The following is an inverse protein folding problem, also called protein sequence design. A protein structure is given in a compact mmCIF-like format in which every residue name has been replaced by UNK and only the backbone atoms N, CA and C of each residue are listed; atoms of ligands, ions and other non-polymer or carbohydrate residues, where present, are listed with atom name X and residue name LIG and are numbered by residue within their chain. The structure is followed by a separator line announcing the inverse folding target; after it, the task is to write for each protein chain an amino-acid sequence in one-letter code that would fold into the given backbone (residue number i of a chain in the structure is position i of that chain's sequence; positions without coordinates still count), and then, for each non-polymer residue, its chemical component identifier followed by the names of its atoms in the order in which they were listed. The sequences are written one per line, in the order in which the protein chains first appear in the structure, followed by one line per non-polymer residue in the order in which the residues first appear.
data_IF_132311914684
#
_entry.id   IF_132311914684
#
_cell.length_a   1.000
_cell.length_b   1.000
_cell.length_c   1.000
_cell.angle_alpha   90.00
_cell.angle_beta   90.00
_cell.angle_gamma   90.00
#
_symmetry.space_group_name_H-M   'P 1'
#
loop_
_entity.id
_entity.type
_entity.pdbx_description
1 polymer ?
#
# COMPACT_ATOMS: atom_id res chain seq x y z
N UNK A 1 47.70 49.23 -17.18
CA UNK A 1 46.19 48.87 -17.05
C UNK A 1 46.10 47.66 -17.75
N UNK A 2 46.03 46.69 -16.39
CA UNK A 2 45.46 45.31 -16.75
C UNK A 2 44.44 45.17 -16.93
N UNK A 3 43.96 44.12 -18.38
CA UNK A 3 42.55 43.39 -18.06
C UNK A 3 42.68 41.86 -17.61
N UNK A 4 41.79 42.09 -16.90
CA UNK A 4 41.72 40.45 -16.16
C UNK A 4 41.36 39.61 -17.13
N UNK A 5 41.13 38.71 -18.05
CA UNK A 5 39.86 37.86 -18.72
C UNK A 5 39.80 36.71 -17.52
N UNK A 6 38.61 36.58 -17.08
CA UNK A 6 38.04 35.80 -16.24
C UNK A 6 36.90 34.62 -16.95
N UNK A 7 38.15 33.34 -17.40
CA UNK A 7 37.61 32.39 -17.90
C UNK A 7 36.85 31.49 -16.77
N UNK A 8 35.85 31.49 -17.55
CA UNK A 8 34.74 30.73 -16.75
C UNK A 8 34.73 29.45 -17.18
N UNK A 9 35.04 28.88 -16.16
CA UNK A 9 35.22 27.14 -16.01
C UNK A 9 33.91 26.56 -15.67
N UNK A 10 32.97 26.30 -17.12
CA UNK A 10 31.52 25.52 -16.87
C UNK A 10 31.97 24.03 -16.18
N UNK A 11 31.57 23.68 -15.26
CA UNK A 11 31.52 22.16 -14.89
C UNK A 11 30.23 21.45 -14.80
N UNK A 12 29.84 21.18 -16.14
CA UNK A 12 28.78 20.25 -16.84
C UNK A 12 28.75 18.64 -15.57
N UNK A 13 27.78 19.06 -14.51
CA UNK A 13 27.36 18.00 -13.82
C UNK A 13 26.43 16.73 -14.49
N UNK A 14 27.38 15.85 -14.79
CA UNK A 14 26.55 14.78 -15.02
C UNK A 14 25.72 13.91 -14.07
N UNK A 15 24.78 14.32 -14.07
CA UNK A 15 23.65 13.19 -12.98
C UNK A 15 23.20 11.91 -13.60
N UNK A 16 23.27 11.14 -13.02
CA UNK A 16 23.35 9.67 -13.58
C UNK A 16 22.03 8.94 -13.41
N UNK A 17 21.73 9.17 -14.65
CA UNK A 17 19.80 8.70 -15.43
C UNK A 17 19.79 7.62 -14.70
N UNK A 18 19.48 7.30 -13.48
CA UNK A 18 18.53 6.02 -12.91
C UNK A 18 18.06 5.33 -14.13
N UNK A 19 18.05 4.36 -14.54
CA UNK A 19 17.42 3.69 -15.24
C UNK A 19 16.05 3.22 -14.49
N UNK A 20 14.31 3.73 -15.10
CA UNK A 20 13.53 3.21 -14.67
C UNK A 20 13.26 1.70 -14.72
N UNK A 21 13.01 0.87 -13.61
CA UNK A 21 12.86 -0.09 -13.21
C UNK A 21 11.47 -0.56 -14.47
N UNK A 22 11.63 -1.71 -14.85
CA UNK A 22 10.87 -2.47 -15.82
C UNK A 22 10.05 -3.21 -15.28
N UNK A 23 9.37 -2.94 -14.62
CA UNK A 23 8.31 -3.80 -13.03
C UNK A 23 7.57 -4.84 -14.25
N UNK A 24 7.48 -4.66 -15.48
CA UNK A 24 6.89 -6.24 -16.32
C UNK A 24 8.37 -7.12 -16.14
N UNK A 25 9.36 -6.36 -16.61
CA UNK A 25 10.49 -7.62 -16.67
C UNK A 25 10.99 -8.48 -15.36
N UNK A 26 10.88 -7.69 -14.24
CA UNK A 26 10.80 -8.10 -12.54
C UNK A 26 9.66 -8.77 -12.57
N UNK A 27 8.36 -8.57 -13.26
CA UNK A 27 6.75 -9.46 -12.71
C UNK A 27 7.77 -11.33 -12.98
N UNK A 28 8.04 -10.72 -14.53
CA UNK A 28 8.29 -12.23 -15.16
C UNK A 28 9.50 -12.90 -14.42
N UNK A 29 10.28 -12.65 -13.45
CA UNK A 29 11.08 -12.83 -12.74
C UNK A 29 10.69 -13.68 -11.83
N UNK A 30 9.63 -12.64 -10.95
CA UNK A 30 9.40 -13.13 -9.47
C UNK A 30 7.94 -14.08 -10.30
N UNK A 31 7.24 -14.59 -11.05
CA UNK A 31 6.45 -15.34 -11.31
C UNK A 31 6.91 -17.13 -11.36
N UNK A 32 8.02 -16.89 -11.43
CA UNK A 32 9.18 -18.24 -11.97
C UNK A 32 9.17 -18.92 -10.36
N UNK A 33 9.25 -17.74 -9.51
CA UNK A 33 10.50 -18.43 -8.02
C UNK A 33 9.22 -18.39 -6.55
N UNK A 34 8.33 -17.13 -7.13
CA UNK A 34 7.74 -16.57 -5.72
C UNK A 34 6.36 -17.20 -5.44
N UNK A 35 6.02 -18.07 -6.87
CA UNK A 35 4.59 -18.70 -6.30
C UNK A 35 4.61 -19.77 -5.90
N UNK A 36 5.89 -20.20 -5.85
CA UNK A 36 6.51 -21.80 -5.14
C UNK A 36 6.82 -21.62 -3.57
N UNK A 37 6.62 -20.43 -2.93
CA UNK A 37 7.24 -19.95 -1.97
C UNK A 37 6.02 -20.52 -0.60
N UNK A 38 6.21 -21.21 0.22
CA UNK A 38 5.32 -20.69 1.22
C UNK A 38 5.22 -19.36 1.40
N UNK A 39 3.89 -19.58 2.97
CA UNK A 39 3.51 -18.37 2.89
C UNK A 39 4.08 -17.45 3.42
N UNK A 40 5.08 -17.69 4.98
CA UNK A 40 6.09 -16.99 5.45
C UNK A 40 7.02 -16.39 4.22
N UNK A 41 7.65 -16.87 3.62
CA UNK A 41 8.54 -16.63 2.60
C UNK A 41 7.62 -15.25 1.61
N UNK A 42 6.41 -15.77 1.10
CA UNK A 42 5.92 -15.45 -0.09
C UNK A 42 5.45 -13.84 0.88
N UNK A 43 4.97 -13.95 2.04
CA UNK A 43 4.15 -12.65 2.50
C UNK A 43 4.51 -11.92 3.75
N UNK A 44 5.19 -12.17 4.28
CA UNK A 44 6.11 -11.94 5.35
C UNK A 44 7.71 -11.75 5.52
N UNK A 45 8.48 -11.86 4.85
CA UNK A 45 9.71 -11.98 4.93
C UNK A 45 9.64 -10.76 3.53
N UNK A 46 10.67 -9.68 4.16
CA UNK A 46 11.44 -8.46 3.79
C UNK A 46 11.96 -8.95 2.09
N UNK A 47 11.66 -7.94 0.87
CA UNK A 47 12.82 -8.15 -0.62
C UNK A 47 12.49 -9.50 -1.00
N UNK A 48 11.46 -10.31 -0.43
CA UNK A 48 11.08 -11.40 -1.12
C UNK A 48 9.37 -11.12 -1.87
N UNK A 49 8.99 -12.45 -2.13
CA UNK A 49 7.56 -12.07 -3.01
C UNK A 49 7.25 -11.38 -3.57
N UNK A 50 5.87 -10.37 -3.24
CA UNK A 50 5.47 -9.72 -3.98
C UNK A 50 6.35 -7.83 -3.50
N UNK A 51 6.34 -8.12 -1.68
CA UNK A 51 7.49 -7.02 -0.91
C UNK A 51 8.27 -6.67 -2.37
N UNK A 52 9.16 -7.40 -2.72
CA UNK A 52 10.50 -7.06 -3.05
C UNK A 52 10.04 -6.75 -4.48
N UNK A 53 9.05 -6.47 -5.65
CA UNK A 53 8.03 -5.75 -6.24
C UNK A 53 7.77 -4.65 -6.40
N UNK A 54 6.95 -4.41 -4.65
CA UNK A 54 6.43 -2.99 -4.10
C UNK A 54 7.53 -2.11 -3.52
N UNK A 55 8.70 -2.82 -3.09
CA UNK A 55 10.00 -1.76 -2.81
C UNK A 55 10.14 -1.48 -3.54
N UNK A 56 10.30 -1.53 -5.15
CA UNK A 56 10.52 -1.03 -6.72
C UNK A 56 9.47 0.10 -7.20
N UNK A 57 8.35 -0.05 -6.22
CA UNK A 57 7.32 1.29 -6.62
C UNK A 57 6.62 0.17 -8.01
N UNK A 58 6.47 -1.17 -8.02
CA UNK A 58 5.73 -2.00 -9.20
C UNK A 58 4.68 -2.42 -8.51
N UNK A 59 3.78 -1.99 -7.78
CA UNK A 59 3.01 -1.91 -7.08
C UNK A 59 1.35 -2.97 -7.70
N UNK A 60 1.42 -2.29 -9.13
CA UNK A 60 0.82 -3.17 -9.45
C UNK A 60 0.86 -4.75 -9.75
N UNK A 61 1.85 -4.92 -10.21
CA UNK A 61 2.60 -6.24 -10.89
C UNK A 61 2.89 -7.20 -8.99
N UNK A 62 3.14 -6.47 -8.19
CA UNK A 62 3.22 -6.84 -7.06
C UNK A 62 1.67 -7.16 -6.18
N UNK A 63 0.27 -6.31 -6.73
CA UNK A 63 -1.06 -6.78 -6.98
C UNK A 63 -1.13 -8.22 -7.94
N UNK A 64 -0.69 -8.25 -8.92
CA UNK A 64 -1.13 -9.36 -10.18
C UNK A 64 -0.65 -10.79 -9.05
N UNK A 65 1.03 -10.29 -8.64
CA UNK A 65 1.38 -11.12 -8.03
C UNK A 65 0.94 -12.43 -6.60
N UNK A 66 0.59 -11.42 -5.74
CA UNK A 66 -0.51 -11.59 -4.60
C UNK A 66 -1.83 -12.57 -5.11
N UNK A 67 -2.35 -11.79 -5.89
CA UNK A 67 -3.72 -12.49 -6.79
C UNK A 67 -3.11 -13.76 -7.05
N UNK A 68 -2.51 -14.06 -7.92
CA UNK A 68 -2.04 -15.42 -8.63
C UNK A 68 -2.01 -16.16 -7.49
N UNK A 69 -0.71 -15.75 -6.28
CA UNK A 69 -0.60 -16.73 -4.95
C UNK A 69 -1.82 -17.17 -4.35
N UNK A 70 -2.46 -16.20 -4.15
CA UNK A 70 -3.98 -16.66 -3.65
C UNK A 70 -4.80 -17.75 -3.96
N UNK A 71 -4.95 -17.54 -5.04
CA UNK A 71 -5.63 -18.49 -6.50
C UNK A 71 -4.72 -20.18 -6.32
N UNK A 72 -3.42 -19.81 -6.65
CA UNK A 72 -2.72 -20.88 -6.47
C UNK A 72 -2.78 -21.99 -5.34
N UNK A 73 -2.72 -21.34 -4.29
CA UNK A 73 -2.67 -22.08 -2.82
C UNK A 73 -4.30 -22.10 -2.45
N UNK A 74 -4.80 -21.55 -2.74
CA UNK A 74 -6.31 -21.34 -2.35
C UNK A 74 -6.57 -20.91 -1.11
N UNK A 75 -5.87 -19.75 -0.89
CA UNK A 75 -5.51 -18.82 0.45
C UNK A 75 -6.73 -18.57 0.83
N UNK A 76 -7.10 -18.46 2.35
CA UNK A 76 -8.32 -17.40 2.90
C UNK A 76 -7.90 -16.57 4.08
N UNK A 77 -6.47 -16.59 3.82
CA UNK A 77 -5.89 -15.01 4.33
C UNK A 77 -6.44 -14.19 4.25
N UNK A 78 -7.13 -13.52 5.37
CA UNK A 78 -7.40 -11.92 4.96
C UNK A 78 -6.77 -10.80 5.10
N UNK A 79 -5.78 -11.12 5.45
CA UNK A 79 -4.34 -10.37 5.50
C UNK A 79 -4.10 -10.12 3.81
N UNK A 80 -3.69 -11.05 3.08
CA UNK A 80 -3.24 -10.73 1.98
C UNK A 80 -4.25 -10.24 0.90
N UNK A 81 -5.96 -10.45 0.99
CA UNK A 81 -6.65 -9.88 0.44
C UNK A 81 -6.72 -8.39 0.93
N UNK A 82 -6.07 -7.68 2.49
CA UNK A 82 -5.54 -6.52 2.34
C UNK A 82 -4.35 -5.72 1.76
N UNK A 83 -3.52 -7.01 1.87
CA UNK A 83 -2.22 -6.83 0.86
C UNK A 83 -2.72 -6.16 -0.43
N UNK A 84 -3.66 -7.11 -0.94
CA UNK A 84 -4.01 -6.92 -2.21
C UNK A 84 -4.67 -5.38 -2.75
N UNK A 85 -5.41 -5.01 -2.04
CA UNK A 85 -6.22 -3.62 -1.77
C UNK A 85 -5.13 -2.90 -1.96
N UNK A 86 -4.36 -2.73 -0.64
CA UNK A 86 -3.08 -1.70 -0.45
C UNK A 86 -2.16 -1.41 -1.60
N UNK A 87 -1.78 -2.62 -2.45
CA UNK A 87 -1.03 -2.49 -3.94
C UNK A 87 -1.81 -2.22 -4.73
N UNK A 88 -2.79 -2.46 -5.09
CA UNK A 88 -3.80 -1.62 -5.70
C UNK A 88 -4.37 -0.24 -5.54
N UNK A 89 -4.65 -0.04 -4.46
CA UNK A 89 -4.36 1.91 -4.48
C UNK A 89 -3.26 2.71 -4.41
N UNK A 90 -2.26 2.53 -4.48
CA UNK A 90 -0.86 2.63 -4.54
C UNK A 90 -0.39 2.67 -6.50
N UNK A 91 -1.14 1.39 -6.61
CA UNK A 91 -0.92 1.83 -8.18
C UNK A 91 -2.07 2.57 -8.97
N UNK A 92 -3.30 3.14 -8.01
CA UNK A 92 -4.53 4.06 -8.48
C UNK A 92 -5.39 3.39 -8.81
N UNK A 93 -5.41 1.92 -8.90
CA UNK A 93 -6.70 1.16 -9.12
C UNK A 93 -7.23 0.96 -7.99
N UNK A 94 -8.04 1.98 -7.84
CA UNK A 94 -9.03 2.26 -6.78
C UNK A 94 -10.64 1.32 -6.74
N UNK A 95 -10.85 0.78 -7.79
CA UNK A 95 -12.24 -0.15 -7.96
C UNK A 95 -11.55 -1.24 -6.86
N UNK A 96 -10.43 -1.97 -8.29
CA UNK A 96 -10.30 -3.30 -7.17
C UNK A 96 -9.47 -3.11 -5.77
N UNK A 97 -9.16 -2.20 -5.45
CA UNK A 97 -8.34 -1.62 -4.00
C UNK A 97 -10.00 -1.63 -3.22
N UNK A 98 -10.99 -1.32 -3.64
CA UNK A 98 -12.11 -1.09 -2.39
C UNK A 98 -12.89 -2.63 -2.44
N UNK A 99 -12.42 -3.88 -3.90
CA UNK A 99 -13.09 -4.78 -3.88
C UNK A 99 -12.46 -5.42 -3.30
N UNK A 100 -11.10 -5.73 -3.05
CA UNK A 100 -9.89 -6.84 -2.21
C UNK A 100 -10.53 -6.00 -0.82
N UNK A 101 -10.20 -4.76 -0.42
CA UNK A 101 -10.69 -4.20 0.60
C UNK A 101 -11.94 -5.10 1.71
N UNK A 102 -12.92 -4.94 1.29
CA UNK A 102 -13.97 -5.62 1.44
C UNK A 102 -14.18 -7.30 1.38
N UNK A 103 -13.37 -7.81 1.21
CA UNK A 103 -13.08 -9.03 0.85
C UNK A 103 -12.11 -9.32 2.19
N UNK A 104 -11.40 -8.26 2.82
CA UNK A 104 -10.64 -8.65 3.81
C UNK A 104 -11.41 -8.70 5.16
N UNK A 105 -12.69 -8.47 4.89
CA UNK A 105 -13.41 -7.85 6.44
C UNK A 105 -13.99 -9.27 7.28
N UNK A 106 -13.59 -9.03 8.23
CA UNK A 106 -13.33 -10.29 9.67
C UNK A 106 -15.14 -10.29 9.66
N UNK A 107 -15.64 -11.42 9.98
CA UNK A 107 -17.09 -11.83 10.55
C UNK A 107 -17.56 -11.59 12.26
N UNK A 108 -15.89 -11.79 12.50
CA UNK A 108 -15.53 -12.07 14.36
C UNK A 108 -15.26 -10.92 14.95
N UNK A 109 -15.45 -9.57 14.87
CA UNK A 109 -15.03 -8.07 14.99
C UNK A 109 -15.82 -7.76 16.08
N UNK A 110 -16.97 -8.59 16.47
CA UNK A 110 -17.90 -7.81 17.40
C UNK A 110 -17.78 -8.86 18.54
N UNK A 111 -16.97 -9.80 18.72
CA UNK A 111 -16.06 -9.89 19.78
C UNK A 111 -15.27 -8.76 20.47
N UNK A 112 -16.21 -9.14 21.91
CA UNK A 112 -15.49 -8.27 22.71
C UNK A 112 -13.81 -8.44 22.97
N UNK A 113 -13.61 -9.38 22.67
CA UNK A 113 -11.75 -10.25 22.82
C UNK A 113 -11.37 -9.32 22.04
N UNK A 114 -11.66 -8.36 20.38
CA UNK A 114 -11.10 -8.29 19.14
C UNK A 114 -11.12 -6.24 19.43
N UNK A 115 -9.69 -6.14 20.54
CA UNK A 115 -9.79 -4.62 20.39
C UNK A 115 -9.87 -4.03 19.53
N UNK A 116 -9.00 -4.84 18.13
CA UNK A 116 -8.38 -4.10 16.92
C UNK A 116 -10.35 -3.79 16.20
N UNK A 117 -10.49 -2.52 16.27
CA UNK A 117 -11.68 -1.70 14.97
C UNK A 117 -10.98 -2.43 13.66
N UNK A 118 -10.97 -3.64 13.16
CA UNK A 118 -9.96 -3.82 12.23
C UNK A 118 -11.62 -3.18 10.58
N UNK A 119 -12.60 -4.30 10.74
CA UNK A 119 -13.47 -3.60 9.34
C UNK A 119 -13.69 -2.21 9.45
N UNK A 120 -13.89 -1.47 10.72
CA UNK A 120 -13.88 0.28 10.78
C UNK A 120 -12.76 0.51 9.97
N UNK A 121 -11.64 0.08 10.19
CA UNK A 121 -10.29 0.79 9.81
C UNK A 121 -10.73 0.27 7.72
N UNK A 122 -10.44 -0.90 7.69
CA UNK A 122 -10.88 -1.58 6.13
C UNK A 122 -11.98 -0.50 5.45
N UNK A 123 -13.06 -0.76 6.44
CA UNK A 123 -14.50 0.38 5.22
C UNK A 123 -14.20 2.05 5.50
N UNK A 124 -13.31 2.60 6.38
CA UNK A 124 -12.77 3.77 6.79
C UNK A 124 -11.71 3.96 5.41
N UNK A 125 -10.86 2.90 5.08
CA UNK A 125 -9.98 2.82 3.44
C UNK A 125 -10.96 2.60 2.66
N UNK A 126 -11.97 1.95 1.87
CA UNK A 126 -12.73 1.78 0.93
C UNK A 126 -13.39 3.00 0.70
N UNK A 127 -13.87 3.64 1.55
CA UNK A 127 -14.64 5.31 1.35
C UNK A 127 -13.61 6.09 1.11
N UNK A 128 -12.29 6.09 1.22
CA UNK A 128 -11.16 6.98 0.26
C UNK A 128 -11.22 6.40 -0.61
N UNK A 129 -11.05 5.24 -1.45
CA UNK A 129 -10.49 4.66 -2.81
C UNK A 129 -11.84 4.81 -3.60
N UNK A 130 -13.28 4.83 -2.60
CA UNK A 130 -14.58 4.93 -4.00
C UNK A 130 -14.82 6.73 -3.45
N UNK A 131 -13.46 7.62 -3.41
CA UNK A 131 -14.28 9.23 -3.26
C UNK A 131 -15.53 9.24 -2.11
N UNK A 132 -16.05 8.66 -1.30
CA UNK A 132 -16.86 8.88 -0.06
C UNK A 132 -16.27 9.21 1.30
N UNK A 133 -15.76 10.35 1.39
CA UNK A 133 -15.38 11.03 2.38
C UNK A 133 -16.19 10.56 4.02
N UNK A 134 -17.90 11.39 3.35
CA UNK A 134 -18.21 10.32 4.87
C UNK A 134 -18.62 9.10 5.58
N UNK A 135 -18.14 8.00 4.36
CA UNK A 135 -17.91 6.69 4.64
C UNK A 135 -16.35 6.83 5.52
N UNK A 136 -15.42 7.26 5.11
CA UNK A 136 -13.96 7.52 5.85
C UNK A 136 -14.34 8.50 6.73
N UNK A 137 -14.85 9.16 7.10
CA UNK A 137 -15.47 9.86 8.41
C UNK A 137 -15.58 8.99 9.81
N UNK A 138 -17.13 8.40 9.04
CA UNK A 138 -17.75 7.83 9.92
C UNK A 138 -17.00 6.72 10.74
N UNK A 139 -16.30 5.46 9.45
CA UNK A 139 -15.19 4.74 10.58
C UNK A 139 -14.35 5.32 11.14
N UNK A 140 -13.43 6.12 9.99
CA UNK A 140 -12.23 6.56 11.27
C UNK A 140 -12.95 6.84 12.79
N UNK A 141 -14.02 7.57 12.95
CA UNK A 141 -14.71 8.03 14.00
C UNK A 141 -15.29 6.62 14.98
N UNK A 142 -15.27 5.54 14.57
CA UNK A 142 -15.14 4.43 15.59
C UNK A 142 -14.06 3.91 15.85
N UNK A 143 -13.03 3.79 15.03
CA UNK A 143 -11.55 3.52 15.37
C UNK A 143 -10.77 4.62 16.56
N UNK A 144 -11.49 5.89 16.03
CA UNK A 144 -10.82 6.70 17.42
C UNK A 144 -11.89 6.48 18.65
N UNK A 145 -12.69 5.90 18.36
CA UNK A 145 -13.47 5.94 20.08
C UNK A 145 -12.85 4.78 20.77
N UNK A 146 -12.14 3.77 20.41
CA UNK A 146 -11.27 2.42 20.22
C UNK A 146 -9.97 2.86 20.36
N UNK A 147 -9.25 4.21 20.13
CA UNK A 147 -7.45 4.43 19.93
C UNK A 147 -7.32 3.82 20.78
N UNK A 148 -7.48 3.87 21.92
CA UNK A 148 -6.71 3.49 23.51
C UNK A 148 -6.98 1.92 23.80
N UNK A 149 -8.09 1.50 23.16
CA UNK A 149 -8.31 -0.38 23.63
C UNK A 149 -7.23 -0.98 23.00
N UNK A 150 -6.46 -0.61 21.55
CA UNK A 150 -5.32 -1.37 21.16
C UNK A 150 -4.50 -0.71 19.89
N UNK A 151 -3.02 -0.84 20.55
CA UNK A 151 -1.90 -0.26 19.59
C UNK A 151 -2.13 -0.37 18.27
N UNK A 152 -2.88 -1.09 17.78
CA UNK A 152 -3.18 -0.74 16.12
C UNK A 152 -4.34 0.01 16.26
N UNK A 153 -5.08 0.19 16.53
CA UNK A 153 -6.22 1.19 16.65
C UNK A 153 -5.52 2.78 16.62
N UNK A 154 -4.41 3.11 17.12
CA UNK A 154 -4.04 4.29 17.22
C UNK A 154 -2.88 4.33 15.63
N UNK A 155 -2.51 3.47 15.24
CA UNK A 155 -1.49 3.77 14.13
C UNK A 155 -2.29 3.73 12.69
N UNK A 156 -3.85 2.92 12.97
CA UNK A 156 -5.01 2.76 11.77
C UNK A 156 -5.82 3.99 11.53
N UNK A 157 -5.60 4.59 13.04
CA UNK A 157 -6.27 6.40 13.08
C UNK A 157 -5.52 7.53 12.48
N UNK A 158 -3.38 7.20 12.76
CA UNK A 158 -3.13 8.04 12.04
C UNK A 158 -2.75 8.06 10.72
N UNK A 159 -3.17 6.26 10.12
CA UNK A 159 -3.26 6.44 8.52
C UNK A 159 -4.95 7.22 8.10
N UNK A 160 -5.84 6.70 9.01
CA UNK A 160 -7.13 7.35 8.43
C UNK A 160 -7.00 9.27 8.35
N UNK A 161 -6.33 9.78 9.47
CA UNK A 161 -6.31 10.82 9.48
C UNK A 161 -5.39 11.88 8.33
N UNK A 162 -4.29 10.95 8.03
CA UNK A 162 -3.62 11.56 6.77
C UNK A 162 -4.42 11.45 5.60
N UNK A 163 -5.51 10.11 5.28
CA UNK A 163 -6.43 9.70 4.26
C UNK A 163 -7.70 10.88 4.48
N UNK A 164 -7.76 11.26 5.63
CA UNK A 164 -8.66 12.42 5.44
C UNK A 164 -8.03 14.47 5.14
N UNK A 165 -7.32 14.48 5.43
CA UNK A 165 -6.20 15.68 5.45
C UNK A 165 -5.82 16.20 3.95
N UNK A 166 -5.78 14.49 2.98
CA UNK A 166 -5.43 14.67 1.78
C UNK A 166 -6.19 13.73 0.52
N UNK A 167 -7.49 13.95 1.66
CA UNK A 167 -8.73 13.43 0.26
C UNK A 167 -9.13 14.00 -0.75
N UNK A 168 -9.21 13.28 -1.71
CA UNK A 168 -9.20 13.26 -3.14
C UNK A 168 -7.67 13.93 -4.28
N UNK A 169 -6.80 13.55 -3.29
CA UNK A 169 -5.58 12.68 -3.77
C UNK A 169 -5.20 11.09 -4.17
N UNK A 170 -4.25 10.95 -4.89
CA UNK A 170 -3.92 9.30 -4.77
C UNK A 170 -3.41 8.80 -3.47
N UNK A 171 -3.59 7.49 -3.17
CA UNK A 171 -3.77 6.69 -1.91
C UNK A 171 -2.25 6.81 -1.72
N UNK A 172 -1.44 7.00 -2.85
CA UNK A 172 0.46 7.04 -2.77
C UNK A 172 0.43 8.37 -2.17
N UNK A 173 -0.41 9.15 -2.41
CA UNK A 173 0.38 10.90 -2.01
C UNK A 173 -0.17 10.77 -0.97
N UNK A 174 -1.18 10.36 -0.45
CA UNK A 174 -2.23 10.67 1.07
C UNK A 174 -1.38 9.75 2.28
N UNK A 175 -0.95 8.63 1.62
CA UNK A 175 -0.47 7.60 2.34
C UNK A 175 1.25 8.01 3.34
N UNK A 176 2.07 8.82 2.26
CA UNK A 176 3.11 9.24 2.09
C UNK A 176 3.72 10.47 2.84
N UNK A 177 2.36 11.15 2.61
CA UNK A 177 2.28 12.85 2.94
C UNK A 177 2.49 12.75 4.51
N UNK A 178 3.34 13.96 4.76
CA UNK A 178 3.88 14.78 5.92
C UNK A 178 2.21 14.87 6.93
#
# INVERSE_FOLDING_TARGET
MFKSTIIALSILISLPIQAAVDCKAEFKKHLKTDLKLNHIEFDQTQNSGFRALGNKGCYKEAADLVELYIEKHNSKDLTMRWHVAQLRALSGDNKKAAENAKLSLTSNEQSKLSPLKWNDYVLASVGFFEGKKDILIHHRNMVAKAKDEHFGNELNLKMLDKLIKHFGKSYDYASNAE
#
